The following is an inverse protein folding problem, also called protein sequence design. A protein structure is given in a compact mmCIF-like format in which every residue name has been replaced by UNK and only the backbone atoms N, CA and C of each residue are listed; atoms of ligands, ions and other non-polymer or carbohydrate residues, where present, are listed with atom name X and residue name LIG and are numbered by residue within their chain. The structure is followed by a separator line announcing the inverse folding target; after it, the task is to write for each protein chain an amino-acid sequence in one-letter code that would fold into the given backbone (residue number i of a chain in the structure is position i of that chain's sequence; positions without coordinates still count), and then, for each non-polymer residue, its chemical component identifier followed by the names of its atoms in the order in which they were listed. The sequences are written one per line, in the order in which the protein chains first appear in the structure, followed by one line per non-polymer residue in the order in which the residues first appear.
data_IF_580637615648
#
_entry.id   IF_580637615648
#
_cell.length_a   1.000
_cell.length_b   1.000
_cell.length_c   1.000
_cell.angle_alpha   90.00
_cell.angle_beta   90.00
_cell.angle_gamma   90.00
#
_symmetry.space_group_name_H-M   'P 1'
#
loop_
_entity.id
_entity.type
_entity.pdbx_description
1 polymer ?
#
# COMPACT_ATOMS: atom_id res chain seq x y z
N UNK A 1 14.54 -21.32 25.20
CA UNK A 1 15.15 -21.12 24.71
C UNK A 1 13.89 -19.25 24.36
N UNK A 2 14.38 -18.03 24.38
CA UNK A 2 13.43 -16.91 24.33
C UNK A 2 13.14 -16.77 23.06
N UNK A 3 12.34 -15.75 22.37
CA UNK A 3 12.59 -15.18 21.73
C UNK A 3 10.99 -14.35 22.15
N UNK A 4 11.30 -12.85 23.11
CA UNK A 4 10.42 -12.20 23.67
C UNK A 4 10.10 -11.09 22.49
N UNK A 5 9.10 -11.07 21.90
CA UNK A 5 8.40 -10.25 21.12
C UNK A 5 7.95 -8.98 22.07
N UNK A 6 9.02 -7.76 22.30
CA UNK A 6 8.81 -6.70 23.04
C UNK A 6 7.91 -6.07 22.55
N UNK A 7 6.47 -5.83 22.65
CA UNK A 7 5.62 -5.09 21.88
C UNK A 7 5.13 -4.24 23.28
N UNK A 8 5.61 -3.04 22.45
CA UNK A 8 5.94 -1.79 23.68
C UNK A 8 4.13 -1.77 24.19
N UNK A 9 3.80 -2.15 25.28
CA UNK A 9 2.42 -1.89 25.71
C UNK A 9 2.45 0.04 26.52
N UNK A 10 1.95 0.41 24.96
CA UNK A 10 1.06 2.20 25.69
C UNK A 10 0.19 1.59 26.15
N UNK A 11 -0.62 1.66 27.38
CA UNK A 11 -1.65 1.00 28.04
C UNK A 11 -3.00 2.40 27.07
N UNK A 12 -3.47 2.01 25.96
CA UNK A 12 -5.05 2.19 26.16
C UNK A 12 -5.71 1.05 25.29
N UNK A 13 -6.75 0.44 25.61
CA UNK A 13 -7.98 -0.66 25.11
C UNK A 13 -7.57 -0.08 23.27
N UNK A 14 -7.43 -0.79 22.39
CA UNK A 14 -7.11 -0.42 21.22
C UNK A 14 -8.37 -0.55 20.06
N UNK A 15 -9.18 -1.23 20.68
CA UNK A 15 -10.20 -2.07 20.02
C UNK A 15 -11.79 -0.98 20.59
N UNK A 16 -11.49 0.18 20.55
CA UNK A 16 -13.11 1.03 20.61
C UNK A 16 -13.58 2.04 19.52
N UNK A 17 -12.86 2.56 18.89
CA UNK A 17 -12.87 3.29 17.69
C UNK A 17 -11.98 3.41 16.82
N UNK A 18 -11.87 2.52 15.81
CA UNK A 18 -11.71 2.75 14.49
C UNK A 18 -11.50 4.19 13.92
N UNK A 19 -12.40 4.96 14.06
CA UNK A 19 -12.33 6.03 13.50
C UNK A 19 -11.55 6.85 13.21
N UNK A 20 -10.52 6.88 14.44
CA UNK A 20 -9.60 7.90 14.45
C UNK A 20 -8.16 7.59 15.02
N UNK A 21 -7.74 6.10 14.95
CA UNK A 21 -6.68 6.04 14.74
C UNK A 21 -6.22 6.06 13.07
N UNK A 22 -5.01 6.42 13.62
CA UNK A 22 -3.78 6.71 12.19
C UNK A 22 -2.74 5.58 12.18
N UNK A 23 -2.19 4.73 11.36
CA UNK A 23 -1.53 3.75 11.10
C UNK A 23 -0.26 4.20 11.03
N UNK A 24 0.92 4.09 11.69
CA UNK A 24 2.09 4.29 11.18
C UNK A 24 3.21 3.38 10.69
N UNK A 25 3.03 2.82 9.93
CA UNK A 25 4.20 1.43 9.40
C UNK A 25 5.29 1.88 8.69
N UNK A 26 5.94 1.11 9.20
CA UNK A 26 7.66 1.62 9.47
C UNK A 26 8.46 0.96 8.10
N UNK A 27 7.75 0.31 7.34
CA UNK A 27 8.20 -0.54 6.27
C UNK A 27 6.90 -1.30 5.26
N UNK A 28 7.71 -1.42 4.28
CA UNK A 28 6.83 -1.35 2.90
C UNK A 28 5.98 -2.98 3.85
N UNK A 29 6.29 -3.94 4.25
CA UNK A 29 5.74 -4.72 4.62
C UNK A 29 4.31 -4.58 5.97
N UNK A 30 4.88 -4.07 6.96
CA UNK A 30 3.93 -3.52 7.77
C UNK A 30 2.65 -3.02 6.81
N UNK A 31 2.88 -1.86 5.69
CA UNK A 31 2.15 -1.02 4.77
C UNK A 31 1.49 -2.14 3.98
N UNK A 32 1.65 -3.36 3.36
CA UNK A 32 1.13 -4.55 2.83
C UNK A 32 0.41 -5.29 4.00
N UNK A 33 0.23 -5.15 4.90
CA UNK A 33 -0.44 -5.73 5.83
C UNK A 33 -1.76 -5.07 6.15
N UNK A 34 -1.54 -4.08 6.34
CA UNK A 34 -2.46 -2.91 6.78
C UNK A 34 -3.67 -2.62 5.44
N UNK A 35 -2.63 -2.78 4.15
CA UNK A 35 -3.45 -2.96 2.63
C UNK A 35 -3.95 -4.12 2.36
N UNK A 36 -4.27 -4.59 3.07
CA UNK A 36 -4.92 -6.30 2.74
C UNK A 36 -5.96 -6.16 3.47
N UNK A 37 -6.44 -5.37 4.79
CA UNK A 37 -7.21 -5.27 5.24
C UNK A 37 -8.44 -4.03 5.03
N UNK A 38 -9.08 -4.87 3.78
CA UNK A 38 -10.35 -3.88 3.34
C UNK A 38 -11.10 -2.87 4.52
N UNK A 39 -11.01 -3.36 5.68
CA UNK A 39 -12.20 -2.64 6.32
C UNK A 39 -11.24 -1.22 7.15
N UNK A 40 -9.88 -1.20 6.52
CA UNK A 40 -9.10 -0.28 7.43
C UNK A 40 -8.83 1.30 5.84
N UNK A 41 -9.43 2.03 6.02
CA UNK A 41 -8.98 2.82 5.10
C UNK A 41 -7.78 3.63 5.03
N UNK A 42 -7.98 4.01 4.07
CA UNK A 42 -6.35 4.58 3.06
C UNK A 42 -5.97 6.07 3.86
N UNK A 43 -7.08 6.70 4.20
CA UNK A 43 -7.08 7.85 4.25
C UNK A 43 -5.93 8.06 6.29
N UNK A 44 -6.33 6.84 6.68
CA UNK A 44 -5.81 6.11 8.03
C UNK A 44 -4.62 6.02 8.41
N UNK A 45 -4.11 5.65 7.01
CA UNK A 45 -2.17 5.31 6.95
C UNK A 45 -1.50 6.63 6.68
N UNK A 46 -0.36 6.61 7.63
CA UNK A 46 0.29 7.91 7.71
C UNK A 46 1.92 6.78 6.85
N UNK A 47 1.71 7.78 5.52
CA UNK A 47 3.12 6.74 4.63
C UNK A 47 4.35 7.24 4.75
N UNK A 48 4.23 8.37 5.52
CA UNK A 48 5.18 9.41 5.36
C UNK A 48 6.67 9.34 5.23
N UNK A 49 7.21 8.07 6.23
CA UNK A 49 8.19 7.15 6.49
C UNK A 49 8.42 6.05 5.06
N UNK A 50 7.17 5.90 4.29
CA UNK A 50 7.70 4.70 3.54
C UNK A 50 8.43 5.37 2.52
N UNK A 51 9.44 4.15 2.10
CA UNK A 51 10.18 4.81 0.84
C UNK A 51 10.50 3.38 0.06
N UNK A 52 10.00 2.46 -0.10
CA UNK A 52 9.46 1.16 -0.66
C UNK A 52 7.77 1.48 -0.81
N UNK A 53 7.50 1.47 -1.92
CA UNK A 53 5.68 1.72 -2.29
C UNK A 53 5.34 0.75 -3.59
N UNK A 54 6.93 0.00 -4.22
CA UNK A 54 6.94 -0.94 -5.21
C UNK A 54 5.94 -2.01 -4.89
N UNK A 55 4.95 -2.02 -6.23
CA UNK A 55 3.74 -3.30 -6.42
C UNK A 55 2.61 -3.45 -5.79
N UNK A 56 2.43 -2.03 -4.40
CA UNK A 56 1.48 -2.37 -3.21
C UNK A 56 0.13 -2.59 -3.49
N UNK A 57 -0.19 -2.37 -5.12
CA UNK A 57 -1.51 -2.36 -5.81
C UNK A 57 -1.71 -3.37 -6.98
N UNK A 58 -0.52 -3.75 -7.44
CA UNK A 58 -0.38 -4.42 -8.73
C UNK A 58 -0.91 -5.70 -8.84
N UNK A 59 -1.73 -5.86 -9.67
CA UNK A 59 -2.08 -6.90 -9.98
C UNK A 59 -2.17 -8.00 -11.30
N UNK A 60 -1.17 -8.72 -10.65
CA UNK A 60 0.02 -9.63 -11.51
C UNK A 60 -0.93 -10.46 -11.95
N UNK A 61 -1.60 -11.26 -10.66
CA UNK A 61 -1.83 -12.81 -10.85
C UNK A 61 -3.02 -12.81 -10.39
N UNK A 62 -4.43 -12.61 -11.73
CA UNK A 62 -5.35 -12.85 -10.68
C UNK A 62 -5.85 -14.55 -10.43
N UNK A 63 -5.45 -15.44 -10.89
CA UNK A 63 -5.05 -16.60 -11.24
C UNK A 63 -4.66 -17.73 -9.83
N UNK A 64 -3.32 -17.25 -8.98
CA UNK A 64 -2.62 -17.86 -8.97
C UNK A 64 -2.19 -17.71 -7.39
N UNK A 65 -2.32 -16.43 -6.77
CA UNK A 65 -2.29 -15.91 -5.33
C UNK A 65 -2.73 -16.90 -4.03
N UNK A 66 -3.77 -17.52 -3.95
CA UNK A 66 -4.66 -18.37 -3.66
C UNK A 66 -4.21 -19.37 -2.80
N UNK A 67 -3.28 -20.16 -3.81
CA UNK A 67 -3.54 -21.76 -4.28
C UNK A 67 -2.14 -21.90 -3.51
N UNK A 68 -1.23 -21.21 -4.26
CA UNK A 68 0.35 -21.25 -4.05
C UNK A 68 1.01 -20.29 -2.88
N UNK A 69 0.23 -19.47 -2.54
CA UNK A 69 0.55 -18.21 -1.51
C UNK A 69 1.71 -18.49 -0.76
N UNK A 70 1.50 -18.96 0.03
CA UNK A 70 2.83 -19.35 0.92
C UNK A 70 4.22 -19.43 0.80
N UNK A 71 4.48 -19.69 -0.21
CA UNK A 71 5.78 -20.09 -0.74
C UNK A 71 5.93 -19.47 -1.92
N UNK A 72 5.21 -18.18 -2.67
CA UNK A 72 5.42 -17.16 -4.00
C UNK A 72 5.49 -15.78 -3.21
N UNK A 73 7.23 -15.67 -3.11
CA UNK A 73 6.98 -14.34 -2.30
C UNK A 73 6.67 -12.98 -3.30
N UNK A 74 6.05 -13.06 -4.03
CA UNK A 74 5.49 -12.41 -4.97
C UNK A 74 3.98 -11.57 -4.92
N UNK A 75 3.50 -13.00 -4.20
CA UNK A 75 1.80 -12.69 -3.47
C UNK A 75 2.09 -12.40 -2.34
N UNK A 76 2.49 -12.50 -1.63
CA UNK A 76 2.93 -11.38 -0.81
C UNK A 76 3.37 -9.92 -0.42
N UNK A 77 3.65 -9.57 -1.53
CA UNK A 77 4.32 -8.03 -2.21
C UNK A 77 3.04 -7.14 -2.28
N UNK A 78 1.95 -7.82 -2.35
CA UNK A 78 1.13 -7.13 -3.10
C UNK A 78 -0.46 -7.00 -2.23
N UNK A 79 -1.28 -6.12 -2.08
CA UNK A 79 -2.70 -5.56 -1.96
C UNK A 79 -3.69 -5.71 -3.25
N UNK A 80 -2.82 -6.22 -4.29
CA UNK A 80 -3.69 -6.13 -5.52
C UNK A 80 -4.93 -6.33 -5.58
N UNK A 81 -5.67 -7.25 -4.84
CA UNK A 81 -7.40 -7.76 -4.83
C UNK A 81 -7.85 -6.55 -4.15
N UNK A 82 -7.65 -5.58 -3.39
CA UNK A 82 -8.14 -4.59 -3.09
C UNK A 82 -8.67 -3.31 -3.97
N UNK A 83 -10.15 -3.33 -3.96
CA UNK A 83 -11.38 -2.69 -4.51
C UNK A 83 -11.52 -1.17 -4.35
N UNK A 84 -11.62 -0.97 -2.83
CA UNK A 84 -11.85 0.49 -2.73
C UNK A 84 -10.25 1.08 -2.22
N UNK A 85 -10.46 2.18 -2.56
CA UNK A 85 -9.34 3.32 -2.59
C UNK A 85 -9.46 4.79 -2.18
N UNK A 86 -10.83 4.51 -1.28
CA UNK A 86 -10.90 5.78 -0.63
C UNK A 86 -9.77 6.14 0.31
N UNK A 87 -9.60 7.35 -0.16
CA UNK A 87 -8.48 8.24 0.74
C UNK A 87 -7.07 7.76 0.36
N UNK A 88 -6.62 7.19 -0.07
CA UNK A 88 -5.27 7.05 -1.16
C UNK A 88 -4.81 8.63 -1.65
N UNK A 89 -5.88 9.54 -1.96
CA UNK A 89 -5.20 11.06 -2.49
C UNK A 89 -4.66 12.02 -1.11
N UNK A 90 -4.71 11.53 -0.24
CA UNK A 90 -4.11 11.95 0.82
C UNK A 90 -3.11 11.40 1.19
N UNK A 91 -2.51 10.35 0.78
CA UNK A 91 -0.92 9.73 0.74
C UNK A 91 0.20 11.08 1.17
N UNK A 92 1.11 10.67 1.68
CA UNK A 92 2.28 11.88 1.63
C UNK A 92 3.22 10.63 0.94
N UNK A 93 3.64 10.91 -0.47
CA UNK A 93 4.31 9.93 -1.32
C UNK A 93 5.88 10.62 -1.46
N UNK A 94 6.24 12.07 -0.95
CA UNK A 94 7.21 12.42 -1.18
C UNK A 94 8.52 12.01 -0.52
N UNK A 95 8.11 10.95 -0.14
CA UNK A 95 9.62 10.07 0.77
C UNK A 95 9.80 8.99 0.19
N UNK A 96 8.71 8.64 -0.92
CA UNK A 96 8.82 7.21 -1.67
C UNK A 96 10.37 7.39 -2.76
N UNK A 97 11.33 6.32 -2.91
CA UNK A 97 12.14 6.63 -3.68
C UNK A 97 11.99 5.53 -4.71
N UNK A 98 10.60 3.93 -4.21
CA UNK A 98 10.95 3.06 -5.08
C UNK A 98 9.05 3.48 -5.41
N UNK A 99 8.32 3.17 -6.54
CA UNK A 99 7.21 3.47 -6.76
C UNK A 99 6.80 2.07 -7.89
N UNK A 100 7.73 1.32 -8.23
CA UNK A 100 7.76 0.20 -9.84
C UNK A 100 6.87 -0.36 -9.08
N UNK A 101 6.32 -0.30 -10.72
CA UNK A 101 4.74 -1.43 -10.88
C UNK A 101 3.70 -0.93 -10.06
N UNK A 102 3.73 -0.14 -8.83
CA UNK A 102 2.54 0.14 -7.82
C UNK A 102 1.47 0.10 -8.38
N UNK A 103 0.55 0.58 -9.41
CA UNK A 103 -0.29 0.26 -9.74
C UNK A 103 -0.22 -0.85 -10.81
N UNK A 104 0.49 -1.54 -11.02
CA UNK A 104 0.35 -2.41 -12.73
C UNK A 104 -0.61 -3.18 -12.48
N UNK A 105 -1.66 -3.14 -13.77
CA UNK A 105 -2.58 -3.82 -13.84
C UNK A 105 -3.80 -3.58 -12.95
N UNK A 106 -3.91 -2.65 -11.98
CA UNK A 106 -5.01 -1.91 -11.34
C UNK A 106 -5.97 -1.40 -11.66
N UNK A 107 -6.79 -2.59 -12.38
CA UNK A 107 -8.09 -1.72 -13.57
C UNK A 107 -9.50 -1.05 -13.24
N UNK A 108 -9.52 -1.32 -11.37
CA UNK A 108 -10.46 -1.00 -10.87
C UNK A 108 -10.01 0.36 -9.92
N UNK A 109 -8.76 0.88 -9.97
CA UNK A 109 -7.86 2.03 -9.99
C UNK A 109 -8.43 3.32 -10.54
N UNK A 110 -8.93 3.79 -10.01
CA UNK A 110 -10.28 5.50 -10.70
C UNK A 110 -9.72 6.80 -9.65
N UNK A 111 -9.01 6.86 -8.94
CA UNK A 111 -8.83 7.89 -7.83
C UNK A 111 -8.16 8.84 -8.87
N UNK A 112 -8.19 10.19 -8.45
CA UNK A 112 -7.59 11.46 -8.84
C UNK A 112 -6.22 11.68 -7.92
N UNK A 113 -4.74 11.12 -8.36
CA UNK A 113 -3.66 11.44 -7.64
C UNK A 113 -3.04 12.86 -7.77
N UNK A 114 -3.89 13.85 -8.40
CA UNK A 114 -3.08 15.28 -8.40
C UNK A 114 -2.35 16.16 -7.25
N UNK A 115 -2.77 15.49 -6.14
CA UNK A 115 -2.33 16.18 -4.88
C UNK A 115 -0.99 15.50 -4.47
N UNK A 116 -0.35 14.34 -5.54
CA UNK A 116 0.60 13.86 -5.20
C UNK A 116 1.45 14.53 -5.29
N UNK A 117 3.11 14.47 -4.39
CA UNK A 117 4.25 15.47 -4.64
C UNK A 117 5.00 14.38 -4.61
N UNK A 118 5.32 13.24 -5.97
CA UNK A 118 6.23 12.20 -6.57
C UNK A 118 7.20 12.59 -6.49
N UNK A 119 8.06 11.85 -5.56
CA UNK A 119 9.88 12.78 -6.05
C UNK A 119 10.62 12.12 -6.84
N UNK A 120 11.06 13.31 -7.37
CA UNK A 120 11.56 13.48 -8.72
C UNK A 120 12.65 12.30 -9.26
N UNK A 121 13.42 11.82 -8.16
CA UNK A 121 14.45 10.53 -8.00
C UNK A 121 13.78 9.42 -8.22
N UNK A 122 11.94 9.09 -8.08
CA UNK A 122 11.63 7.86 -7.42
C UNK A 122 11.91 7.25 -8.67
N UNK A 123 12.19 6.06 -8.67
CA UNK A 123 11.90 4.59 -9.91
C UNK A 123 10.64 4.57 -9.69
N UNK A 124 10.04 4.69 -11.04
CA UNK A 124 8.01 4.96 -11.29
C UNK A 124 8.00 4.20 -12.77
N UNK A 125 8.53 3.31 -13.13
CA UNK A 125 8.68 2.29 -13.91
C UNK A 125 7.88 1.48 -13.60
N UNK A 126 6.81 1.48 -15.04
CA UNK A 126 5.34 0.92 -14.72
C UNK A 126 4.50 0.99 -14.09
N UNK A 127 4.62 1.87 -13.46
CA UNK A 127 3.29 2.27 -11.63
C UNK A 127 2.21 2.58 -12.21
N UNK A 128 1.57 2.69 -13.79
CA UNK A 128 0.45 2.84 -13.93
C UNK A 128 0.38 1.91 -15.10
N UNK A 129 0.92 0.92 -15.79
CA UNK A 129 1.18 0.23 -16.97
C UNK A 129 0.00 -0.78 -17.04
N UNK A 130 -1.12 -0.75 -18.28
CA UNK A 130 -1.96 -1.74 -17.78
C UNK A 130 -3.21 -0.81 -16.94
N UNK A 131 -3.26 0.05 -15.72
CA UNK A 131 -3.83 0.35 -15.34
C UNK A 131 -5.57 1.39 -15.62
N UNK A 132 -6.38 1.77 -15.04
CA UNK A 132 -7.32 2.61 -15.85
C UNK A 132 -6.94 4.53 -15.77
N UNK A 133 -5.45 4.75 -15.42
CA UNK A 133 -5.61 5.71 -15.25
C UNK A 133 -3.63 6.35 -16.35
N UNK A 134 -3.75 5.15 -16.58
CA UNK A 134 -2.26 4.93 -17.24
C UNK A 134 -1.62 6.18 -18.59
N UNK A 135 -3.12 6.48 -18.93
CA UNK A 135 -3.24 7.84 -20.16
C UNK A 135 -3.08 9.56 -19.35
N UNK A 136 -3.46 9.14 -18.29
CA UNK A 136 -3.92 10.32 -17.49
C UNK A 136 -2.71 10.37 -15.78
N UNK A 137 -1.39 10.08 -15.56
CA UNK A 137 -0.48 9.70 -14.34
C UNK A 137 -0.68 11.47 -13.43
N UNK A 138 -0.61 11.14 -12.59
CA UNK A 138 -0.94 12.29 -11.66
C UNK A 138 0.22 13.57 -12.08
N UNK A 139 0.44 14.81 -12.05
CA UNK A 139 1.48 16.02 -12.34
C UNK A 139 2.53 15.91 -11.56
#
# INVERSE_FOLDING_TARGET
MVFSLNICLANTNPLTDKSKHIYHPQNRDELVQLLRDENIKLDSIDTSKITDMSFLFANMFDYWCDEFAPHMQTCKNTAGKRKDFSGIETWDVSNATDMDSMFYHAKSFKQNLDSWKVNKNANINYMFYNSSIESNPPK
#
